data_IF_702248200686
#
_entry.id   IF_702248200686
#
_cell.length_a   1.000
_cell.length_b   1.000
_cell.length_c   1.000
_cell.angle_alpha   90.00
_cell.angle_beta   90.00
_cell.angle_gamma   90.00
#
_symmetry.space_group_name_H-M   'P 1'
#
loop_
_entity.id
_entity.type
_entity.pdbx_description
1 polymer ?
#
# COMPACT_ATOMS: atom_id res chain seq x y z
N UNK A 1 14.78 4.16 -38.98
CA UNK A 1 15.20 5.97 -38.97
C UNK A 1 16.49 5.70 -38.54
N UNK A 2 17.72 4.99 -38.15
CA UNK A 2 18.74 4.40 -37.87
C UNK A 2 19.24 4.75 -39.11
N UNK A 3 19.20 4.03 -40.07
CA UNK A 3 19.60 3.65 -41.14
C UNK A 3 19.26 5.00 -42.35
N UNK A 4 18.33 5.88 -41.83
CA UNK A 4 17.87 6.84 -43.18
C UNK A 4 18.51 8.30 -42.41
N UNK A 5 19.04 8.06 -41.13
CA UNK A 5 19.43 9.07 -40.46
C UNK A 5 21.36 9.24 -40.97
N UNK A 6 21.76 8.43 -41.48
CA UNK A 6 22.76 8.08 -41.94
C UNK A 6 22.84 8.65 -43.53
N UNK A 7 22.08 8.93 -44.24
CA UNK A 7 21.37 9.40 -45.48
C UNK A 7 21.10 10.70 -45.95
N UNK A 8 20.30 11.05 -45.07
CA UNK A 8 19.46 12.84 -44.47
C UNK A 8 20.25 13.40 -43.14
N UNK A 9 20.16 14.28 -42.86
CA UNK A 9 20.66 15.18 -42.10
C UNK A 9 18.92 15.68 -41.30
N UNK A 10 17.96 15.82 -42.33
CA UNK A 10 17.04 15.76 -41.67
C UNK A 10 16.22 15.20 -40.68
N UNK A 11 16.43 13.68 -41.06
CA UNK A 11 16.51 12.71 -39.85
C UNK A 11 17.24 12.52 -38.59
N UNK A 12 18.63 12.83 -38.66
CA UNK A 12 19.29 13.34 -37.62
C UNK A 12 18.74 13.78 -36.31
N UNK A 13 18.62 14.68 -36.70
CA UNK A 13 17.52 15.64 -35.87
C UNK A 13 16.28 15.34 -35.01
N UNK A 14 15.60 14.73 -36.08
CA UNK A 14 14.23 13.72 -35.41
C UNK A 14 14.24 12.43 -34.52
N UNK A 15 15.87 11.93 -34.99
CA UNK A 15 16.16 10.42 -34.22
C UNK A 15 16.63 10.86 -32.59
N UNK A 16 16.97 11.49 -31.92
CA UNK A 16 17.16 11.90 -30.94
C UNK A 16 16.37 12.06 -30.16
N UNK A 17 14.89 12.50 -30.17
CA UNK A 17 13.65 13.23 -30.08
C UNK A 17 13.22 11.40 -29.68
N UNK A 18 12.92 11.00 -30.89
CA UNK A 18 12.33 9.70 -30.86
C UNK A 18 13.19 8.39 -29.88
N UNK A 19 14.65 8.62 -29.83
CA UNK A 19 14.98 7.37 -28.95
C UNK A 19 14.77 8.06 -27.31
N UNK A 20 15.04 9.29 -27.09
CA UNK A 20 14.71 9.17 -25.79
C UNK A 20 12.89 9.73 -25.35
N UNK A 21 12.18 9.24 -26.31
CA UNK A 21 10.60 9.14 -26.25
C UNK A 21 10.83 7.21 -26.54
N UNK A 22 11.38 6.41 -27.16
CA UNK A 22 11.46 4.79 -27.05
C UNK A 22 12.34 4.65 -25.84
N UNK A 23 13.21 5.12 -25.63
CA UNK A 23 14.08 4.81 -23.86
C UNK A 23 13.01 4.96 -22.98
N UNK A 24 11.90 6.09 -22.86
CA UNK A 24 10.76 6.68 -22.01
C UNK A 24 9.71 5.36 -21.69
N UNK A 25 9.64 5.36 -23.05
CA UNK A 25 8.38 3.98 -23.04
C UNK A 25 8.78 2.92 -22.32
N UNK A 26 10.58 2.31 -22.80
CA UNK A 26 10.55 0.97 -22.32
C UNK A 26 11.04 1.20 -20.98
N UNK A 27 11.54 1.95 -19.81
CA UNK A 27 11.64 1.94 -18.89
C UNK A 27 10.22 1.90 -18.54
N UNK A 28 9.60 2.92 -18.77
CA UNK A 28 7.81 2.45 -17.84
C UNK A 28 7.18 0.98 -18.48
N UNK A 29 7.18 0.16 -19.28
CA UNK A 29 7.10 -0.74 -19.58
C UNK A 29 7.89 -1.53 -18.56
N UNK A 30 9.48 -1.79 -18.26
CA UNK A 30 10.42 -2.31 -17.55
C UNK A 30 9.47 -2.22 -15.91
N UNK A 31 9.30 -1.06 -15.74
CA UNK A 31 8.78 -0.81 -14.35
C UNK A 31 7.03 -1.08 -14.10
N UNK A 32 6.21 -1.36 -14.75
CA UNK A 32 5.35 -1.75 -15.15
C UNK A 32 5.26 -3.56 -15.08
N UNK A 33 6.46 -4.52 -15.71
CA UNK A 33 6.42 -5.70 -16.11
C UNK A 33 6.87 -5.92 -14.16
N UNK A 34 7.83 -5.60 -13.53
CA UNK A 34 8.07 -5.34 -12.20
C UNK A 34 7.17 -5.21 -11.24
N UNK A 35 6.45 -4.83 -11.69
CA UNK A 35 4.60 -4.74 -10.47
C UNK A 35 3.32 -5.43 -11.00
N UNK A 36 4.21 -6.85 -10.73
CA UNK A 36 3.11 -7.53 -10.76
C UNK A 36 2.37 -8.46 -9.94
N UNK A 37 2.52 -7.75 -8.64
CA UNK A 37 1.76 -8.18 -7.48
C UNK A 37 0.37 -7.56 -7.39
N UNK A 38 -0.92 -8.83 -7.17
CA UNK A 38 -2.08 -8.58 -6.91
C UNK A 38 -2.36 -6.60 -6.75
N UNK A 39 -1.44 -6.58 -5.75
CA UNK A 39 -2.19 -5.04 -4.88
C UNK A 39 -1.47 -3.79 -5.58
N UNK A 40 0.09 -4.33 -6.97
CA UNK A 40 0.67 -3.45 -7.15
C UNK A 40 -0.19 -2.34 -8.42
N UNK A 41 -1.43 -2.63 -8.72
CA UNK A 41 -2.06 -1.64 -9.37
C UNK A 41 -3.16 -0.65 -8.37
N UNK A 42 -3.28 -1.03 -7.44
CA UNK A 42 -4.24 -0.46 -6.51
C UNK A 42 -3.78 1.21 -6.38
N UNK A 43 -4.68 2.20 -5.65
CA UNK A 43 -4.53 3.07 -5.39
C UNK A 43 -3.29 3.17 -4.05
N UNK A 44 -3.08 4.44 -3.74
CA UNK A 44 -2.08 4.01 -1.76
C UNK A 44 -2.75 4.74 -0.82
N UNK A 45 -2.81 4.45 0.24
CA UNK A 45 -3.28 4.97 1.51
C UNK A 45 -1.63 5.09 1.83
N UNK A 46 -1.16 6.60 2.32
CA UNK A 46 -0.02 7.31 2.67
C UNK A 46 -0.12 7.41 4.09
N UNK A 47 0.28 7.02 4.95
CA UNK A 47 0.15 7.73 6.17
C UNK A 47 1.70 8.20 7.35
N UNK A 48 1.96 9.36 7.07
CA UNK A 48 3.04 10.07 8.19
C UNK A 48 3.51 10.50 9.02
N UNK A 49 4.29 9.65 10.29
CA UNK A 49 4.33 9.79 11.61
C UNK A 49 5.51 10.46 11.46
N UNK A 50 5.80 11.62 12.46
CA UNK A 50 7.19 12.18 12.90
C UNK A 50 7.45 10.64 14.29
N UNK A 51 8.48 10.59 14.12
CA UNK A 51 9.54 9.87 15.23
C UNK A 51 10.24 10.69 16.02
N UNK A 52 11.45 10.09 16.54
CA UNK A 52 12.24 10.93 17.28
C UNK A 52 13.06 12.56 16.83
N UNK A 53 13.08 13.35 17.39
CA UNK A 53 13.20 14.94 16.81
C UNK A 53 12.44 16.10 17.67
N UNK A 54 11.52 15.77 18.33
CA UNK A 54 10.58 16.64 18.10
C UNK A 54 9.88 17.53 17.87
N UNK A 55 9.33 18.52 17.70
CA UNK A 55 9.57 19.92 16.35
C UNK A 55 9.90 20.26 15.32
N UNK A 56 11.50 19.36 15.17
CA UNK A 56 11.80 19.05 13.69
C UNK A 56 11.47 18.26 12.97
N UNK A 57 11.01 17.27 13.88
CA UNK A 57 10.70 15.80 13.46
C UNK A 57 8.88 15.82 12.77
N UNK A 58 8.31 16.72 13.42
CA UNK A 58 6.92 17.46 12.74
C UNK A 58 6.90 18.01 11.78
N UNK A 59 7.90 19.07 11.83
CA UNK A 59 8.72 20.35 10.19
C UNK A 59 9.13 18.81 9.32
N UNK A 60 10.18 18.14 9.32
CA UNK A 60 10.39 17.15 8.79
C UNK A 60 9.09 16.33 8.07
N UNK A 61 8.29 16.00 8.94
CA UNK A 61 6.71 15.47 8.17
C UNK A 61 6.32 16.02 7.50
N UNK A 62 5.97 17.37 7.60
CA UNK A 62 5.35 18.36 6.86
C UNK A 62 6.27 18.48 4.83
N UNK A 63 7.58 18.67 5.28
CA UNK A 63 7.99 18.48 4.39
C UNK A 63 8.01 17.12 3.56
N UNK A 64 8.18 16.00 4.08
CA UNK A 64 7.99 14.67 3.11
C UNK A 64 6.35 14.68 2.70
N UNK A 65 5.59 15.25 3.33
CA UNK A 65 4.01 15.22 2.83
C UNK A 65 3.99 16.03 1.79
N UNK A 66 4.70 17.05 1.80
CA UNK A 66 4.96 18.17 0.39
C UNK A 66 5.23 17.83 -0.58
N UNK A 67 6.55 16.48 -0.45
CA UNK A 67 7.33 16.14 -1.37
C UNK A 67 6.73 15.14 -2.04
N UNK A 68 6.22 13.98 -1.41
CA UNK A 68 5.07 13.30 -1.82
C UNK A 68 3.81 13.78 -3.13
N UNK A 69 3.04 14.93 -2.36
CA UNK A 69 1.89 15.33 -3.42
C UNK A 69 2.69 16.22 -4.73
N UNK A 70 4.06 16.58 -4.35
CA UNK A 70 4.72 17.26 -5.59
C UNK A 70 5.30 16.40 -6.51
N UNK A 71 5.28 14.77 -6.30
CA UNK A 71 5.86 13.87 -6.77
C UNK A 71 4.42 13.51 -7.72
N UNK A 72 3.50 13.11 -6.42
CA UNK A 72 1.85 12.60 -7.38
C UNK A 72 1.41 13.77 -8.36
N UNK A 73 1.80 15.15 -8.26
CA UNK A 73 1.51 15.70 -8.98
C UNK A 73 1.81 15.66 -10.51
N UNK A 74 3.39 15.38 -10.40
CA UNK A 74 4.66 15.16 -11.84
C UNK A 74 3.93 13.82 -12.59
N UNK A 75 3.26 12.93 -11.77
CA UNK A 75 2.65 11.83 -12.42
C UNK A 75 1.22 12.05 -12.78
N UNK A 76 0.58 13.07 -12.76
CA UNK A 76 -0.76 13.58 -13.01
C UNK A 76 -2.05 12.47 -12.02
N UNK A 77 -0.98 12.56 -10.93
CA UNK A 77 -2.00 11.29 -9.74
C UNK A 77 -2.80 12.38 -9.12
N UNK A 78 -4.25 11.94 -8.71
CA UNK A 78 -4.96 12.62 -7.89
C UNK A 78 -4.70 12.39 -6.14
N UNK A 79 -4.80 13.25 -5.36
CA UNK A 79 -4.68 13.46 -4.13
C UNK A 79 -5.94 13.95 -3.21
N UNK A 80 -6.00 13.13 -2.37
CA UNK A 80 -7.25 13.46 -1.20
C UNK A 80 -6.60 13.60 -0.13
N UNK A 81 -6.59 14.56 1.22
CA UNK A 81 -6.71 14.08 2.45
C UNK A 81 -7.82 13.67 2.83
N UNK A 82 -7.00 12.93 3.75
CA UNK A 82 -8.49 11.91 4.41
C UNK A 82 -8.10 12.58 6.14
N UNK A 83 -6.91 12.57 6.59
CA UNK A 83 -6.46 13.59 7.90
C UNK A 83 -5.44 13.62 8.08
N UNK A 84 -5.54 14.94 8.61
CA UNK A 84 -4.36 15.89 8.86
C UNK A 84 -4.56 16.79 10.43
N UNK A 85 -3.28 15.82 11.18
CA UNK A 85 -3.23 16.50 12.48
C UNK A 85 -2.17 17.36 12.64
N UNK A 86 -2.40 18.62 12.86
CA UNK A 86 -1.18 20.08 12.90
C UNK A 86 -0.20 19.80 14.21
N UNK A 87 0.79 20.06 14.23
CA UNK A 87 1.48 20.20 15.89
C UNK A 87 0.90 21.79 16.44
N UNK A 88 1.43 21.83 17.32
CA UNK A 88 1.00 23.19 18.06
C UNK A 88 2.87 24.36 17.78
N UNK A 89 3.52 24.06 16.96
CA UNK A 89 4.25 24.39 17.17
C UNK A 89 4.88 24.71 15.82
N UNK A 90 5.40 23.92 15.29
CA UNK A 90 5.19 23.92 13.64
C UNK A 90 5.16 22.51 13.16
N UNK A 91 4.94 21.70 12.00
CA UNK A 91 5.14 20.67 11.01
C UNK A 91 3.58 20.05 11.27
N UNK A 92 3.56 19.06 11.31
CA UNK A 92 2.55 17.47 11.47
C UNK A 92 2.79 16.90 12.60
N UNK A 93 1.65 16.75 13.35
CA UNK A 93 1.90 15.60 14.17
C UNK A 93 1.25 14.56 13.18
N UNK A 94 0.46 14.21 12.60
CA UNK A 94 0.06 12.87 11.44
C UNK A 94 -0.69 13.51 10.63
N UNK A 95 -0.71 12.65 9.43
CA UNK A 95 -1.26 12.99 8.42
C UNK A 95 -1.07 11.33 7.42
N UNK A 96 -2.47 11.17 6.94
CA UNK A 96 -3.17 10.20 6.22
C UNK A 96 -3.77 10.99 4.89
N UNK A 97 -3.36 10.58 3.71
CA UNK A 97 -3.67 10.50 2.73
C UNK A 97 -3.86 9.56 1.44
N UNK A 98 -4.90 9.74 0.62
CA UNK A 98 -4.97 9.05 -0.68
C UNK A 98 -4.35 9.61 -2.23
N UNK A 99 -3.31 8.28 -2.92
CA UNK A 99 -3.56 8.76 -4.19
C UNK A 99 -3.87 7.77 -4.95
N UNK A 100 -4.47 8.39 -5.65
CA UNK A 100 -5.12 7.72 -6.36
C UNK A 100 -4.56 8.21 -8.37
N UNK A 101 -4.04 6.30 -8.47
CA UNK A 101 -3.31 6.49 -9.95
C UNK A 101 -2.66 5.08 -10.28
N UNK A 102 -2.55 4.50 -11.67
CA UNK A 102 -2.34 3.89 -11.92
C UNK A 102 -0.96 3.20 -11.38
N UNK A 103 -0.88 2.14 -10.58
CA UNK A 103 -0.26 1.51 -9.51
C UNK A 103 0.68 2.43 -8.70
N UNK A 104 -0.43 3.42 -8.20
CA UNK A 104 0.52 4.02 -7.44
C UNK A 104 1.06 3.65 -6.25
N UNK A 105 0.58 2.28 -5.06
CA UNK A 105 0.88 1.81 -4.64
C UNK A 105 2.11 0.96 -5.39
N UNK A 106 1.68 0.58 -6.11
CA UNK A 106 3.10 -0.47 -7.06
C UNK A 106 4.46 0.64 -6.45
N UNK A 107 4.78 1.87 -7.25
CA UNK A 107 5.42 2.45 -7.01
C UNK A 107 5.98 3.16 -5.36
N UNK A 108 5.09 3.49 -4.32
CA UNK A 108 5.19 3.85 -3.34
C UNK A 108 5.20 2.97 -2.00
N UNK A 109 5.03 1.53 -2.70
CA UNK A 109 5.50 0.47 -1.83
C UNK A 109 7.27 0.70 -1.20
N UNK A 110 7.80 1.24 -2.28
CA UNK A 110 9.46 1.48 -1.90
C UNK A 110 9.74 2.62 -0.78
N UNK A 111 8.90 3.51 -0.60
CA UNK A 111 9.07 4.57 0.70
C UNK A 111 8.49 3.98 1.62
N UNK A 112 8.03 2.74 2.24
CA UNK A 112 7.70 2.47 3.82
C UNK A 112 8.82 1.96 4.15
N UNK A 113 8.70 3.08 5.52
CA UNK A 113 10.09 2.77 6.39
C UNK A 113 10.31 3.65 7.15
N UNK A 114 11.58 4.26 7.92
CA UNK A 114 12.08 5.22 8.13
C UNK A 114 13.03 6.25 7.44
N UNK A 115 12.71 7.59 7.37
CA UNK A 115 13.27 8.60 7.13
C UNK A 115 14.75 9.42 8.20
N UNK A 116 15.42 9.87 7.78
CA UNK A 116 16.14 10.46 8.52
C UNK A 116 16.31 11.42 7.80
N UNK A 117 16.05 12.95 8.78
CA UNK A 117 16.61 14.00 8.55
C UNK A 117 17.90 14.74 9.48
N UNK A 118 19.11 14.96 8.44
CA UNK A 118 20.18 15.54 9.75
C UNK A 118 20.32 17.21 8.64
N UNK A 119 20.20 18.05 9.55
CA UNK A 119 20.01 19.40 9.40
C UNK A 119 20.46 20.48 10.36
N UNK A 120 20.85 21.66 10.45
CA UNK A 120 20.80 22.81 11.40
C UNK A 120 19.06 22.70 11.59
N UNK A 121 18.79 22.84 12.74
CA UNK A 121 17.38 23.04 13.01
C UNK A 121 16.87 24.25 13.31
N UNK A 122 15.66 24.93 12.35
CA UNK A 122 15.61 25.97 12.53
C UNK A 122 14.51 26.23 14.26
N UNK A 123 13.91 25.41 14.85
CA UNK A 123 13.62 25.02 15.95
C UNK A 123 14.81 25.59 17.47
N UNK A 124 15.88 25.05 17.51
CA UNK A 124 17.07 25.06 18.10
C UNK A 124 18.03 26.32 18.20
N UNK A 125 18.13 26.66 19.77
CA UNK A 125 18.80 27.67 20.22
C UNK A 125 20.29 27.14 19.52
N UNK A 126 20.76 28.13 18.47
CA UNK A 126 22.45 27.80 17.80
C UNK A 126 22.32 27.09 16.52
N UNK A 127 23.73 26.81 16.09
CA UNK A 127 23.61 26.05 15.52
C UNK A 127 24.15 24.74 15.35
N UNK A 128 23.35 23.87 16.13
CA UNK A 128 23.44 22.46 16.28
C UNK A 128 23.37 21.98 15.64
N UNK A 129 23.78 20.61 14.77
CA UNK A 129 23.14 19.91 14.23
C UNK A 129 22.33 18.84 14.29
N UNK A 130 21.05 18.89 14.06
CA UNK A 130 19.87 17.64 14.60
C UNK A 130 19.89 16.91 14.29
N UNK A 131 19.55 15.34 14.44
CA UNK A 131 18.69 14.31 13.50
C UNK A 131 16.93 13.97 14.05
N UNK A 132 16.49 14.16 13.14
CA UNK A 132 15.18 13.81 12.97
C UNK A 132 14.73 12.38 12.44
N UNK A 133 13.44 12.04 12.80
CA UNK A 133 13.20 10.84 12.26
C UNK A 133 11.53 10.82 11.79
N UNK A 134 11.10 10.32 10.80
CA UNK A 134 9.99 10.14 10.53
C UNK A 134 9.26 8.70 10.04
N UNK A 135 8.39 8.09 10.38
CA UNK A 135 8.00 6.74 9.91
C UNK A 135 7.03 7.13 8.72
N UNK A 136 7.15 6.30 7.53
CA UNK A 136 5.95 6.19 6.41
C UNK A 136 5.42 4.73 6.14
N UNK A 137 4.35 5.19 6.22
CA UNK A 137 3.26 3.59 6.01
C UNK A 137 2.40 4.11 4.89
N UNK A 138 2.49 2.97 3.98
CA UNK A 138 1.80 2.73 2.47
C UNK A 138 1.19 1.19 2.64
N UNK A 139 -0.04 1.98 2.27
CA UNK A 139 -1.22 0.42 1.83
C UNK A 139 -1.89 0.42 0.99
N UNK A 140 -2.26 -0.43 0.33
CA UNK A 140 -3.28 -0.46 -1.00
C UNK A 140 -4.70 -0.12 -0.71
N UNK A 141 -5.54 0.71 -1.12
CA UNK A 141 -6.36 0.86 -0.99
C UNK A 141 -7.27 -0.37 -1.79
N UNK A 142 -7.87 -1.27 -0.90
CA UNK A 142 -8.38 -2.53 -1.03
C UNK A 142 -9.92 -2.34 -1.08
N UNK A 143 -10.65 -2.47 -2.67
CA UNK A 143 -12.07 -2.53 -2.84
C UNK A 143 -12.38 -3.48 -1.74
N UNK A 144 -13.96 -2.52 -0.79
CA UNK A 144 -14.64 -2.98 -0.07
C UNK A 144 -15.37 -3.86 -0.22
N UNK A 145 -15.34 -4.54 -1.60
CA UNK A 145 -16.01 -5.82 -1.46
C UNK A 145 -15.47 -6.78 -1.53
N UNK A 146 -15.52 -7.58 -0.51
CA UNK A 146 -15.68 -8.76 0.11
C UNK A 146 -16.44 -10.07 -0.63
N UNK A 147 -16.21 -10.08 -2.18
CA UNK A 147 -17.11 -10.45 -2.54
C UNK A 147 -17.08 -12.46 -2.90
N UNK A 148 -18.08 -12.35 -1.52
CA UNK A 148 -17.97 -13.92 -1.58
C UNK A 148 -19.26 -14.66 -2.36
N UNK A 149 -18.31 -15.57 -3.00
CA UNK A 149 -19.07 -16.50 -4.09
C UNK A 149 -19.10 -17.92 -3.05
N UNK A 150 -20.55 -18.12 -3.06
CA UNK A 150 -20.65 -19.44 -2.14
C UNK A 150 -20.71 -20.47 -3.10
N UNK A 151 -20.00 -21.50 -3.82
CA UNK A 151 -20.50 -22.30 -4.51
C UNK A 151 -20.92 -23.47 -3.78
N UNK A 152 -22.26 -23.72 -4.63
CA UNK A 152 -22.84 -24.93 -3.94
C UNK A 152 -22.67 -26.42 -3.52
N UNK A 153 -21.93 -26.54 -4.70
CA UNK A 153 -20.88 -27.80 -4.49
C UNK A 153 -20.10 -27.73 -2.88
N UNK A 154 -19.82 -26.65 -2.44
CA UNK A 154 -18.97 -26.79 -1.30
C UNK A 154 -19.50 -26.73 0.08
N UNK A 155 -21.13 -27.12 -0.38
CA UNK A 155 -22.06 -26.65 0.65
C UNK A 155 -22.65 -28.26 0.93
N UNK A 156 -22.77 -28.48 2.57
CA UNK A 156 -23.22 -29.69 2.96
C UNK A 156 -24.93 -29.33 3.32
N UNK A 157 -25.62 -29.30 3.10
CA UNK A 157 -27.26 -29.54 3.88
C UNK A 157 -27.64 -30.57 4.44
N UNK A 158 -28.03 -30.23 5.56
CA UNK A 158 -28.69 -30.86 6.70
C UNK A 158 -29.86 -30.37 6.94
N UNK A 159 -31.25 -31.22 7.05
CA UNK A 159 -32.34 -30.84 7.18
C UNK A 159 -32.61 -31.37 8.48
N UNK A 160 -33.44 -31.08 9.63
CA UNK A 160 -33.96 -31.21 10.80
C UNK A 160 -35.39 -30.42 11.07
N UNK A 161 -35.95 -31.19 11.87
CA UNK A 161 -37.36 -31.18 12.86
C UNK A 161 -36.88 -29.81 13.67
N UNK A 162 -37.81 -28.99 13.71
CA UNK A 162 -37.64 -27.39 14.41
C UNK A 162 -37.79 -27.51 15.47
N UNK A 163 -38.09 -28.74 15.95
CA UNK A 163 -38.56 -28.66 17.63
C UNK A 163 -38.91 -27.54 18.62
N UNK A 164 -39.59 -28.17 19.22
CA UNK A 164 -40.10 -26.85 20.62
C UNK A 164 -41.81 -27.15 20.46
N UNK A 165 -42.08 -26.17 21.76
CA UNK A 165 -43.65 -26.11 21.83
C UNK A 165 -44.30 -26.02 20.49
N UNK A 166 -45.12 -27.00 20.03
CA UNK A 166 -46.05 -27.09 18.86
C UNK A 166 -46.65 -28.14 18.63
N UNK A 167 -47.61 -28.74 17.38
CA UNK A 167 -48.50 -29.20 16.97
C UNK A 167 -47.53 -30.28 16.33
N UNK A 168 -48.57 -31.44 15.89
CA UNK A 168 -47.67 -32.62 15.42
C UNK A 168 -46.71 -32.10 14.05
N UNK A 169 -46.71 -30.71 13.42
CA UNK A 169 -46.35 -30.32 12.04
C UNK A 169 -44.88 -30.15 12.44
N UNK A 170 -44.68 -29.21 13.78
CA UNK A 170 -43.40 -28.71 14.29
C UNK A 170 -42.59 -30.35 14.53
N UNK A 171 -43.02 -30.95 15.35
CA UNK A 171 -42.21 -32.45 15.69
C UNK A 171 -41.82 -33.29 14.44
N UNK A 172 -42.98 -33.55 13.29
CA UNK A 172 -42.39 -34.43 11.74
C UNK A 172 -42.64 -33.81 10.87
N UNK A 173 -42.14 -32.75 10.45
CA UNK A 173 -41.65 -31.83 9.19
C UNK A 173 -40.33 -31.20 9.67
N UNK A 174 -39.27 -31.94 8.10
CA UNK A 174 -37.75 -31.38 8.29
C UNK A 174 -37.75 -30.02 7.67
N UNK A 175 -38.28 -29.10 8.47
CA UNK A 175 -38.32 -27.94 7.46
C UNK A 175 -37.20 -27.32 8.37
N UNK A 176 -36.57 -27.38 9.65
CA UNK A 176 -35.35 -26.52 9.64
C UNK A 176 -33.82 -26.98 8.65
N UNK A 177 -32.91 -26.04 8.22
CA UNK A 177 -31.75 -26.56 7.79
C UNK A 177 -30.92 -26.29 8.25
N UNK A 178 -29.89 -27.10 8.13
CA UNK A 178 -28.67 -26.58 8.52
C UNK A 178 -27.00 -26.69 7.35
N UNK A 179 -26.60 -25.42 6.93
CA UNK A 179 -25.81 -25.42 5.83
C UNK A 179 -24.29 -25.06 6.20
N UNK A 180 -23.82 -26.24 5.99
CA UNK A 180 -21.79 -26.55 6.79
C UNK A 180 -21.39 -26.22 5.08
N UNK A 181 -20.20 -24.96 5.32
CA UNK A 181 -19.13 -24.73 4.01
C UNK A 181 -18.45 -25.67 4.60
N UNK A 182 -17.37 -25.83 3.39
CA UNK A 182 -16.18 -26.76 3.57
C UNK A 182 -14.73 -26.03 4.12
N UNK A 183 -15.37 -24.73 5.27
CA UNK A 183 -14.31 -24.22 5.54
C UNK A 183 -14.62 -24.69 7.25
N UNK A 184 -15.74 -25.67 7.20
CA UNK A 184 -16.37 -25.44 8.61
C UNK A 184 -16.93 -25.12 9.46
N UNK A 185 -17.17 -23.60 8.51
CA UNK A 185 -18.28 -22.52 9.21
C UNK A 185 -20.19 -23.20 8.77
N UNK A 186 -21.12 -22.84 10.07
CA UNK A 186 -21.96 -23.42 9.44
C UNK A 186 -23.29 -22.46 10.28
N UNK A 187 -24.41 -22.70 9.46
CA UNK A 187 -25.40 -21.38 9.60
C UNK A 187 -26.61 -22.52 9.73
N UNK A 188 -27.67 -22.09 10.43
CA UNK A 188 -28.71 -22.83 10.91
C UNK A 188 -29.88 -21.90 10.73
N UNK A 189 -31.19 -22.43 9.75
CA UNK A 189 -32.47 -21.48 10.27
C UNK A 189 -33.82 -22.15 10.52
N UNK A 190 -34.25 -22.41 11.22
CA UNK A 190 -35.26 -22.84 11.97
C UNK A 190 -37.04 -22.19 11.82
N UNK A 191 -36.67 -20.97 11.50
CA UNK A 191 -37.90 -19.63 12.05
C UNK A 191 -39.20 -19.35 11.20
N UNK A 192 -38.69 -19.86 9.89
CA UNK A 192 -40.29 -20.42 8.81
C UNK A 192 -40.54 -21.93 8.91
N UNK A 193 -41.91 -21.81 8.37
CA UNK A 193 -42.43 -23.46 8.05
C UNK A 193 -42.13 -23.79 6.64
N UNK A 194 -41.74 -23.12 6.02
CA UNK A 194 -41.03 -23.47 4.81
C UNK A 194 -39.26 -23.75 4.82
N UNK A 195 -39.09 -25.02 4.14
CA UNK A 195 -38.22 -25.34 3.95
C UNK A 195 -37.03 -24.50 2.80
N UNK A 196 -37.42 -24.30 1.88
CA UNK A 196 -36.61 -23.03 1.02
C UNK A 196 -36.83 -21.99 1.77
N UNK A 197 -37.55 -21.52 2.66
CA UNK A 197 -37.40 -19.98 2.90
C UNK A 197 -35.55 -20.30 4.35
N UNK A 198 -36.25 -21.28 5.14
CA UNK A 198 -35.00 -21.71 5.96
C UNK A 198 -33.73 -22.26 5.23
N UNK A 199 -33.88 -22.55 3.53
CA UNK A 199 -32.36 -22.66 3.62
C UNK A 199 -31.90 -21.25 2.74
N UNK A 200 -32.89 -20.67 2.28
CA UNK A 200 -32.34 -18.80 1.74
C UNK A 200 -31.40 -18.10 3.03
N UNK A 201 -32.36 -18.57 4.32
CA UNK A 201 -31.92 -17.72 5.46
C UNK A 201 -30.99 -18.13 5.96
N UNK A 202 -30.79 -19.45 5.87
CA UNK A 202 -29.32 -19.95 6.31
C UNK A 202 -28.35 -19.68 5.44
N UNK A 203 -28.22 -19.26 4.22
CA UNK A 203 -27.44 -19.08 3.25
C UNK A 203 -27.19 -17.48 3.23
N UNK A 204 -27.89 -16.68 3.76
CA UNK A 204 -27.69 -15.27 3.90
C UNK A 204 -26.95 -15.40 5.30
N UNK A 205 -27.26 -15.72 6.52
CA UNK A 205 -26.45 -16.22 7.66
C UNK A 205 -25.04 -16.62 6.98
N UNK A 206 -24.86 -17.55 6.58
CA UNK A 206 -23.91 -18.33 5.98
C UNK A 206 -22.92 -17.23 5.36
N UNK A 207 -22.87 -16.56 4.49
CA UNK A 207 -22.44 -15.73 3.97
C UNK A 207 -22.23 -14.29 4.86
N UNK A 208 -22.68 -14.00 5.60
CA UNK A 208 -22.30 -13.04 7.34
C UNK A 208 -21.20 -13.81 7.72
N UNK A 209 -21.19 -14.66 8.42
CA UNK A 209 -20.11 -15.47 8.80
C UNK A 209 -19.09 -15.57 8.48
N UNK A 210 -19.14 -15.88 7.03
CA UNK A 210 -17.83 -16.06 5.77
C UNK A 210 -17.32 -14.44 5.84
N UNK A 211 -18.19 -13.88 5.57
CA UNK A 211 -17.37 -12.30 5.56
C UNK A 211 -16.82 -12.04 7.01
N UNK A 212 -17.37 -11.79 8.18
CA UNK A 212 -16.77 -11.53 9.06
C UNK A 212 -15.26 -12.30 9.36
N UNK A 213 -15.39 -13.49 8.89
CA UNK A 213 -13.88 -14.55 8.93
C UNK A 213 -13.13 -13.70 8.67
N UNK A 214 -13.51 -13.75 7.16
CA UNK A 214 -12.41 -12.50 5.96
C UNK A 214 -11.28 -11.55 6.26
N UNK A 215 -12.62 -10.77 6.83
CA UNK A 215 -12.61 -9.32 7.31
C UNK A 215 -11.68 -9.38 8.31
N UNK A 216 -12.01 -10.28 9.46
CA UNK A 216 -11.05 -10.49 10.34
C UNK A 216 -9.62 -10.97 10.24
N UNK A 217 -9.50 -11.75 9.36
CA UNK A 217 -7.87 -11.97 8.45
C UNK A 217 -7.99 -11.14 7.74
N UNK A 218 -8.08 -10.00 7.15
CA UNK A 218 -7.71 -9.34 6.68
C UNK A 218 -6.91 -7.92 8.13
N UNK A 219 -8.24 -8.16 8.90
CA UNK A 219 -7.34 -7.31 10.40
C UNK A 219 -6.08 -7.58 10.72
N UNK A 220 -6.08 -8.97 10.92
CA UNK A 220 -5.10 -9.72 11.37
C UNK A 220 -3.67 -9.80 10.14
N UNK A 221 -3.79 -9.82 9.15
CA UNK A 221 -2.55 -9.53 8.07
C UNK A 221 -2.13 -7.78 8.52
N UNK A 222 -3.02 -6.82 8.77
CA UNK A 222 -2.91 -5.75 8.28
C UNK A 222 -2.01 -5.24 9.75
N UNK A 223 -2.38 -5.79 10.95
CA UNK A 223 -1.46 -5.76 12.26
C UNK A 223 -0.37 -6.23 12.10
N UNK A 224 -0.28 -7.63 11.68
CA UNK A 224 1.15 -8.50 11.54
C UNK A 224 2.08 -7.45 10.84
N UNK A 225 1.64 -6.87 9.71
CA UNK A 225 2.52 -6.04 9.25
C UNK A 225 3.02 -4.66 9.86
N UNK A 226 2.24 -4.01 10.60
CA UNK A 226 2.41 -2.70 11.65
C UNK A 226 3.23 -3.33 12.72
N UNK A 227 2.98 -4.99 13.19
CA UNK A 227 4.12 -5.48 14.32
C UNK A 227 5.46 -5.47 13.67
N UNK A 228 5.36 -5.77 11.94
CA UNK A 228 6.62 -6.41 11.63
C UNK A 228 8.01 -5.26 11.34
N UNK A 229 7.27 -3.90 11.72
CA UNK A 229 7.71 -2.54 10.94
C UNK A 229 8.78 -2.36 12.03
N UNK A 230 8.62 -2.94 13.41
CA UNK A 230 9.97 -2.32 14.33
C UNK A 230 9.66 -1.10 14.95
N UNK A 231 10.42 -0.89 16.18
CA UNK A 231 10.46 0.97 16.68
C UNK A 231 10.29 1.73 15.65
N UNK A 232 10.04 2.83 15.50
CA UNK A 232 10.64 4.29 14.78
C UNK A 232 12.07 4.59 15.06
N UNK A 233 13.05 4.27 14.97
CA UNK A 233 14.13 4.33 15.80
C UNK A 233 15.47 4.43 15.06
N UNK A 234 16.62 4.42 15.47
CA UNK A 234 17.81 4.37 14.20
C UNK A 234 18.38 3.36 13.68
N UNK A 235 17.58 1.86 13.64
CA UNK A 235 18.11 0.84 12.83
C UNK A 235 17.57 0.36 12.05
N UNK A 236 16.54 1.24 12.08
CA UNK A 236 15.20 0.70 10.54
C UNK A 236 15.10 2.19 9.28
N UNK A 237 16.25 2.66 9.24
CA UNK A 237 15.96 3.32 8.26
C UNK A 237 16.48 3.46 6.89
N UNK A 238 15.57 3.79 5.83
CA UNK A 238 15.42 3.14 4.01
C UNK A 238 16.52 4.58 3.50
N UNK A 239 16.07 5.59 3.98
CA UNK A 239 16.79 6.79 3.22
C UNK A 239 17.16 8.16 4.41
N UNK A 240 18.48 8.40 3.88
CA UNK A 240 18.91 9.30 5.03
C UNK A 240 19.35 10.85 3.81
N UNK A 241 18.60 12.00 4.65
CA UNK A 241 18.63 13.31 4.20
C UNK A 241 19.04 14.21 5.16
N UNK A 242 20.47 14.58 4.28
CA UNK A 242 21.66 15.12 4.75
C UNK A 242 21.72 16.81 4.16
N UNK A 243 21.58 17.57 4.77
CA UNK A 243 21.93 19.06 4.46
C UNK A 243 22.75 19.65 5.40
N UNK A 244 23.76 19.12 6.22
CA UNK A 244 25.27 19.86 6.75
C UNK A 244 25.47 18.30 6.86
N UNK A 245 27.58 19.10 6.78
CA UNK A 245 28.03 19.74 6.18
C UNK A 245 28.21 19.53 5.07
N UNK A 246 27.26 18.81 4.08
CA UNK A 246 27.31 18.34 2.68
C UNK A 246 25.98 18.16 2.71
N UNK A 247 25.67 18.17 1.38
CA UNK A 247 23.94 17.69 0.97
C UNK A 247 24.17 16.74 0.17
N UNK A 248 23.52 15.34 0.39
CA UNK A 248 23.30 14.22 0.15
C UNK A 248 21.90 13.78 0.56
N UNK A 249 21.58 12.95 -0.73
CA UNK A 249 19.93 11.91 -0.10
C UNK A 249 20.76 10.56 -0.76
N UNK A 250 20.12 9.95 0.41
CA UNK A 250 20.83 8.09 0.16
C UNK A 250 19.91 7.34 0.90
N UNK A 251 19.56 6.36 0.00
CA UNK A 251 19.01 5.31 0.56
C UNK A 251 19.97 4.37 0.90
N UNK A 252 19.76 3.82 2.22
CA UNK A 252 19.96 2.89 3.14
C UNK A 252 20.18 1.40 3.38
N UNK A 253 19.56 1.07 2.07
CA UNK A 253 18.88 -0.37 2.26
C UNK A 253 19.68 -0.63 1.50
N UNK A 254 20.61 -1.87 2.56
CA UNK A 254 21.14 -2.63 1.34
C UNK A 254 21.40 -3.51 0.18
N UNK A 255 22.12 -3.57 -0.75
CA UNK A 255 21.52 -3.40 -2.41
C UNK A 255 21.28 -2.71 -2.73
N UNK A 256 21.05 -1.28 -2.44
CA UNK A 256 20.74 -0.52 -3.87
C UNK A 256 21.41 1.17 -3.17
N UNK A 257 22.30 1.40 -4.38
CA UNK A 257 23.73 2.43 -4.19
C UNK A 257 22.53 3.55 -4.91
N UNK A 258 21.81 3.87 -4.11
CA UNK A 258 21.71 5.84 -4.73
C UNK A 258 21.74 6.99 -3.95
N UNK A 259 22.44 7.39 -4.49
CA UNK A 259 23.33 8.94 -4.11
C UNK A 259 22.58 10.32 -4.73
N UNK A 260 21.56 11.03 -3.83
CA UNK A 260 21.84 12.35 -5.16
C UNK A 260 22.28 13.38 -3.88
N UNK A 261 23.19 13.85 -5.12
CA UNK A 261 23.52 15.64 -4.19
C UNK A 261 22.46 16.24 -3.99
N UNK A 262 22.06 16.80 -5.02
CA UNK A 262 20.39 17.12 -4.93
C UNK A 262 19.47 17.37 -4.21
N UNK A 263 19.45 17.82 -3.13
CA UNK A 263 18.37 17.17 -1.47
C UNK A 263 17.47 18.27 -2.10
N UNK A 264 17.44 19.74 -2.21
CA UNK A 264 15.95 20.51 -2.78
C UNK A 264 15.22 19.87 -3.37
N UNK A 265 16.46 19.07 -5.26
CA UNK A 265 15.48 18.77 -6.01
C UNK A 265 14.08 17.07 -5.81
N UNK A 266 15.04 16.54 -4.80
CA UNK A 266 14.35 15.50 -4.28
C UNK A 266 12.95 15.96 -2.97
N UNK A 267 13.27 16.48 -2.01
CA UNK A 267 12.33 17.20 -1.63
C UNK A 267 11.29 17.96 -2.61
N UNK A 268 11.28 18.59 -3.65
CA UNK A 268 10.02 19.11 -4.39
C UNK A 268 9.97 17.92 -5.35
N UNK A 269 10.07 16.61 -4.98
CA UNK A 269 9.47 15.11 -5.08
C UNK A 269 10.05 14.57 -6.51
N UNK A 270 11.24 15.23 -6.62
CA UNK A 270 12.20 14.33 -7.49
C UNK A 270 12.37 12.41 -7.17
N UNK A 271 12.10 11.71 -6.92
CA UNK A 271 12.34 10.68 -6.07
C UNK A 271 12.21 9.31 -7.10
N UNK A 272 12.11 9.50 -8.16
CA UNK A 272 11.41 8.44 -9.20
C UNK A 272 12.66 7.51 -9.06
N UNK A 273 13.92 7.90 -8.94
CA UNK A 273 15.47 7.04 -9.06
C UNK A 273 15.06 5.92 -8.10
N UNK A 274 15.03 6.54 -6.56
CA UNK A 274 14.99 5.26 -5.59
C UNK A 274 13.41 4.41 -5.92
N UNK A 275 12.57 5.23 -6.17
CA UNK A 275 11.49 3.52 -6.58
C UNK A 275 11.57 2.93 -7.54
N UNK A 276 12.53 3.39 -8.77
CA UNK A 276 13.03 2.58 -9.55
C UNK A 276 13.71 1.39 -9.60
N UNK A 277 14.79 1.39 -8.42
CA UNK A 277 16.05 1.10 -7.77
C UNK A 277 15.64 -0.11 -6.77
N UNK A 278 14.68 0.43 -5.60
CA UNK A 278 13.95 -0.46 -5.26
C UNK A 278 13.33 -1.77 -6.13
N UNK A 279 12.50 -1.26 -6.94
CA UNK A 279 11.37 -2.02 -7.56
C UNK A 279 12.62 -3.14 -8.51
N UNK A 280 13.57 -2.89 -8.91
CA UNK A 280 14.38 -3.70 -9.79
C UNK A 280 15.20 -4.84 -8.71
N UNK A 281 15.53 -4.13 -7.06
CA UNK A 281 16.07 -4.96 -6.40
C UNK A 281 14.95 -5.75 -5.86
N UNK A 282 13.62 -5.77 -5.73
CA UNK A 282 12.75 -6.33 -5.19
C UNK A 282 13.04 -7.50 -6.56
N UNK A 283 12.65 -7.02 -7.95
CA UNK A 283 12.34 -8.22 -8.52
C UNK A 283 13.42 -9.15 -8.57
N UNK A 284 14.38 -8.63 -8.91
CA UNK A 284 15.95 -9.62 -8.56
C UNK A 284 16.48 -10.17 -7.77
N UNK A 285 15.64 -9.69 -6.15
CA UNK A 285 15.46 -10.92 -5.22
C UNK A 285 14.72 -12.48 -5.09
N UNK A 286 13.45 -11.75 -6.05
CA UNK A 286 12.67 -12.57 -6.13
C UNK A 286 12.77 -13.49 -6.61
N UNK A 287 13.70 -13.51 -8.34
CA UNK A 287 14.27 -13.84 -8.80
C UNK A 287 15.06 -15.35 -8.21
N UNK A 288 15.98 -14.66 -7.50
CA UNK A 288 16.67 -15.28 -7.01
C UNK A 288 16.49 -16.42 -6.24
N UNK A 289 14.99 -16.01 -5.60
CA UNK A 289 14.33 -17.14 -4.46
C UNK A 289 13.59 -18.48 -4.89
N UNK A 290 13.16 -17.89 -6.37
CA UNK A 290 12.75 -18.84 -7.12
C UNK A 290 13.39 -19.85 -8.47
N UNK A 291 14.97 -19.90 -8.37
CA UNK A 291 15.32 -20.58 -8.56
C UNK A 291 16.57 -21.26 -7.51
N UNK A 292 15.90 -21.45 -6.75
CA UNK A 292 16.76 -22.17 -5.33
C UNK A 292 15.18 -23.12 -5.12
#
# INVERSE_FOLDING_TARGET
>A
MAELAEEDATFESELEPALVKAEGQYTAFELQAMMSGKQDAANALVSIKPGAGGTDACDFAEILYRMYIRWAQRHDFGVEEQDLEPNLEAGIQSVTFKITGPYAYGYLQSEIGVHRLVRISPFGSGDTRQTSFVAIDVVPELDDDIHIEINEKELIMQTFCSGGPGGQHQNKTQSGVRLIHKSGVRAESRTERSQPKNYKNALDLLKSRLYAIEEQKRMGDQVQRYDAKGEIAFGSQIRSYVMQPYTLVRDERDGIDVKIPAVMSVLDGDIDEFMHAYLRYKTARVNKTAKR
#
